data_IF_309914073728
#
_entry.id   IF_309914073728
#
_cell.length_a   1.000
_cell.length_b   1.000
_cell.length_c   1.000
_cell.angle_alpha   90.00
_cell.angle_beta   90.00
_cell.angle_gamma   90.00
#
_symmetry.space_group_name_H-M   'P 1'
#
loop_
_entity.id
_entity.type
_entity.pdbx_description
1 polymer ?
#
# COMPACT_ATOMS: atom_id res chain seq x y z
N UNK A 1 5.51 -1.57 8.94
CA UNK A 1 5.82 -0.78 7.88
C UNK A 1 5.27 0.49 8.68
N UNK A 2 3.88 1.34 9.21
CA UNK A 2 3.67 2.41 9.12
C UNK A 2 4.78 2.81 11.13
N UNK A 3 4.97 1.88 11.70
CA UNK A 3 5.38 1.81 13.05
C UNK A 3 7.22 2.64 12.67
N UNK A 4 7.74 2.21 11.32
CA UNK A 4 9.06 2.49 10.96
C UNK A 4 8.95 3.85 10.34
N UNK A 5 7.93 4.30 9.91
CA UNK A 5 7.43 5.67 8.60
C UNK A 5 7.38 6.57 9.95
N UNK A 6 6.74 6.63 11.45
CA UNK A 6 6.48 7.57 11.81
C UNK A 6 5.06 8.24 11.75
N UNK A 7 4.71 9.07 12.23
CA UNK A 7 3.50 10.10 11.59
C UNK A 7 3.43 10.00 10.52
N UNK A 8 2.45 9.69 9.79
CA UNK A 8 2.17 9.73 7.96
C UNK A 8 1.44 11.36 8.10
N UNK A 9 1.73 12.30 7.11
CA UNK A 9 1.52 13.15 7.08
C UNK A 9 0.46 13.96 5.60
N UNK A 10 0.93 12.96 4.85
CA UNK A 10 0.52 12.68 3.37
C UNK A 10 0.84 11.61 2.28
N UNK A 11 0.10 11.41 1.72
CA UNK A 11 -0.65 10.28 1.07
C UNK A 11 -0.94 10.70 -0.73
N UNK A 12 -0.11 10.32 -1.47
CA UNK A 12 0.15 10.63 -3.23
C UNK A 12 -0.77 9.66 -3.74
N UNK A 13 -1.55 9.52 -3.80
CA UNK A 13 -2.57 8.62 -4.84
C UNK A 13 -2.54 8.44 -5.83
N UNK A 14 -2.78 7.07 -6.69
CA UNK A 14 -2.87 7.19 -8.09
C UNK A 14 -4.42 7.45 -8.73
N UNK A 15 -4.67 7.35 -10.00
CA UNK A 15 -5.74 7.44 -10.45
C UNK A 15 -6.90 6.30 -10.69
N UNK A 16 -8.11 6.29 -10.34
CA UNK A 16 -8.74 4.91 -10.42
C UNK A 16 -8.74 4.62 -12.57
N UNK A 17 -8.86 3.38 -12.49
CA UNK A 17 -8.68 3.52 -14.22
C UNK A 17 -7.05 3.32 -14.65
N UNK A 18 -6.14 3.65 -13.50
CA UNK A 18 -4.58 3.38 -14.10
C UNK A 18 -4.14 1.56 -14.23
N UNK A 19 -3.54 1.41 -14.68
CA UNK A 19 -2.42 -0.21 -15.17
C UNK A 19 -1.38 -0.01 -14.52
N UNK A 20 -1.11 -0.66 -13.64
CA UNK A 20 0.06 -1.15 -12.72
C UNK A 20 0.62 -2.26 -12.83
N UNK A 21 2.05 -2.78 -13.55
CA UNK A 21 3.15 -3.76 -13.41
C UNK A 21 3.58 -3.98 -11.86
N UNK A 22 3.90 -5.56 -11.61
CA UNK A 22 3.62 -5.59 -9.96
C UNK A 22 5.28 -5.06 -10.21
N UNK A 23 5.80 -4.55 -8.88
CA UNK A 23 6.64 -3.76 -8.48
C UNK A 23 6.60 -2.14 -9.23
N UNK A 24 5.82 -1.88 -9.67
CA UNK A 24 5.56 -0.60 -10.23
C UNK A 24 5.17 0.69 -9.15
N UNK A 25 5.81 1.81 -8.99
CA UNK A 25 5.65 2.31 -7.88
C UNK A 25 4.16 3.84 -8.19
N UNK A 26 3.22 3.02 -7.71
CA UNK A 26 1.83 3.76 -7.97
C UNK A 26 1.65 5.06 -6.71
N UNK A 27 2.77 5.37 -6.19
CA UNK A 27 2.18 6.63 -5.55
C UNK A 27 3.36 6.71 -4.01
N UNK A 28 3.26 7.56 -3.64
CA UNK A 28 4.37 7.92 -2.30
C UNK A 28 3.45 8.05 -0.88
N UNK A 29 4.19 7.43 0.32
CA UNK A 29 3.59 8.08 1.42
C UNK A 29 4.49 9.14 1.97
N UNK A 30 4.60 10.66 2.93
CA UNK A 30 5.05 11.20 3.66
C UNK A 30 4.96 11.15 4.58
N UNK A 31 5.78 10.85 5.60
CA UNK A 31 6.02 11.17 6.95
C UNK A 31 6.46 12.29 7.88
N UNK A 32 6.31 12.62 8.66
CA UNK A 32 7.78 13.50 9.95
C UNK A 32 8.70 12.67 9.67
N UNK A 33 9.20 11.99 8.97
CA UNK A 33 10.80 10.91 8.85
C UNK A 33 11.33 10.45 7.79
N UNK A 34 10.59 10.48 7.00
CA UNK A 34 11.12 10.26 5.43
C UNK A 34 9.68 9.96 4.10
N UNK A 35 10.30 9.87 3.36
CA UNK A 35 9.16 9.93 2.41
C UNK A 35 9.54 8.34 1.64
N UNK A 36 8.75 7.48 0.86
CA UNK A 36 8.52 6.02 0.88
C UNK A 36 7.46 5.96 -0.59
N UNK A 37 8.19 5.64 -1.52
CA UNK A 37 7.23 5.06 -2.91
C UNK A 37 6.64 3.90 -1.97
N UNK A 38 5.21 3.70 -2.50
CA UNK A 38 4.62 2.92 -3.00
C UNK A 38 4.94 1.68 -4.01
N UNK A 39 4.78 0.23 -3.77
CA UNK A 39 5.13 -0.24 -5.08
C UNK A 39 3.94 -1.36 -5.17
N UNK A 40 3.50 -1.67 -6.44
CA UNK A 40 2.13 -2.84 -6.42
C UNK A 40 2.87 -4.01 -6.39
N UNK A 41 1.77 -5.10 -5.47
CA UNK A 41 2.11 -6.30 -5.51
C UNK A 41 2.00 -7.09 -6.56
N UNK A 42 1.21 -6.55 -7.46
CA UNK A 42 0.91 -7.45 -8.79
C UNK A 42 0.21 -6.63 -9.57
N UNK A 43 0.32 -7.02 -10.78
CA UNK A 43 -0.37 -6.88 -11.75
C UNK A 43 -1.76 -6.32 -11.84
N UNK A 44 -1.92 -5.11 -12.11
CA UNK A 44 -3.78 -5.12 -12.39
C UNK A 44 -4.21 -3.22 -12.92
N UNK A 45 -6.00 -3.90 -12.60
CA UNK A 45 -6.12 -1.88 -12.91
C UNK A 45 -6.49 -1.47 -11.44
N UNK A 46 -6.02 -0.46 -11.02
CA UNK A 46 -6.67 0.33 -9.87
C UNK A 46 -7.92 0.69 -10.22
N UNK A 47 -8.91 -0.11 -9.04
CA UNK A 47 -10.57 0.33 -9.07
C UNK A 47 -10.96 1.16 -8.18
N UNK A 48 -10.29 1.43 -7.19
CA UNK A 48 -10.77 2.35 -6.12
C UNK A 48 -9.53 2.83 -5.37
N UNK A 49 -9.34 3.74 -5.11
CA UNK A 49 -8.83 4.94 -4.08
C UNK A 49 -9.25 5.02 -3.21
N UNK A 50 -8.15 5.36 -1.75
CA UNK A 50 -9.08 5.71 -0.96
C UNK A 50 -8.96 7.16 -0.41
N UNK A 51 -9.75 8.15 -0.80
CA UNK A 51 -10.12 9.65 -0.99
C UNK A 51 -10.04 9.98 0.60
N UNK A 52 -10.33 9.39 1.30
CA UNK A 52 -10.54 9.77 2.99
C UNK A 52 -9.06 10.29 3.30
N UNK A 53 -8.03 9.36 2.58
CA UNK A 53 -6.20 9.77 3.35
C UNK A 53 -6.05 11.01 2.45
N UNK A 54 -6.89 12.23 1.70
CA UNK A 54 -6.33 13.44 1.53
C UNK A 54 -6.91 14.51 2.81
N UNK A 55 -7.68 13.95 3.64
CA UNK A 55 -8.36 14.89 4.87
C UNK A 55 -7.71 13.94 6.12
N UNK A 56 -7.72 12.71 6.47
CA UNK A 56 -7.24 11.92 7.56
C UNK A 56 -5.91 10.65 7.00
N UNK A 57 -4.93 11.23 7.02
CA UNK A 57 -3.85 10.38 6.57
C UNK A 57 -3.26 9.55 7.59
N UNK A 58 -3.66 10.21 8.88
CA UNK A 58 -3.22 9.39 10.04
C UNK A 58 -4.02 8.60 10.33
N UNK A 59 -5.03 7.99 9.20
CA UNK A 59 -5.30 6.70 9.52
C UNK A 59 -4.87 5.43 8.79
N UNK A 60 -3.73 5.63 8.29
CA UNK A 60 -2.26 4.78 7.71
C UNK A 60 -1.59 4.16 8.94
N UNK A 61 -1.72 5.20 9.74
CA UNK A 61 -0.80 4.32 11.30
C UNK A 61 -1.74 3.88 12.53
N UNK A 62 -2.97 4.28 12.71
CA UNK A 62 -3.98 3.98 13.45
C UNK A 62 -5.15 2.92 13.07
N UNK A 63 -4.88 2.23 11.66
CA UNK A 63 -5.96 1.42 11.63
C UNK A 63 -5.50 1.14 9.75
N UNK A 64 -4.10 0.45 9.86
CA UNK A 64 -3.72 0.32 8.68
C UNK A 64 -3.76 -1.09 7.77
N UNK A 65 -5.05 -1.84 8.06
CA UNK A 65 -5.55 -2.67 7.53
C UNK A 65 -7.24 -2.78 7.78
N UNK A 66 -7.73 -1.23 8.35
CA UNK A 66 -9.63 -1.07 8.41
C UNK A 66 -9.87 0.12 7.52
N UNK A 67 -9.40 0.79 7.60
CA UNK A 67 -9.71 2.54 7.38
C UNK A 67 -8.60 2.80 6.43
N UNK A 68 -7.65 2.76 6.40
CA UNK A 68 -6.20 3.39 6.19
C UNK A 68 -5.56 2.41 5.38
N UNK A 69 -6.69 1.63 4.77
CA UNK A 69 -6.62 1.03 3.36
C UNK A 69 -6.15 2.18 1.91
N UNK A 70 -5.23 1.95 1.05
CA UNK A 70 -4.69 2.82 0.05
C UNK A 70 -5.63 2.81 -1.48
N UNK A 71 -5.35 1.62 -1.97
CA UNK A 71 -6.07 1.00 -3.18
C UNK A 71 -6.61 -0.17 -3.39
N UNK A 72 -7.55 -0.31 -4.02
CA UNK A 72 -8.10 -1.79 -4.44
C UNK A 72 -7.84 -1.82 -6.15
N UNK A 73 -6.80 -2.96 -6.02
CA UNK A 73 -6.37 -3.52 -7.66
C UNK A 73 -7.27 -4.73 -8.15
N UNK A 74 -8.18 -4.60 -9.02
CA UNK A 74 -8.62 -5.92 -10.13
C UNK A 74 -7.39 -6.52 -10.92
N UNK A 75 -6.86 -7.74 -10.21
CA UNK A 75 -5.93 -8.28 -10.84
C UNK A 75 -5.71 -8.74 -12.81
N UNK A 76 -5.23 -8.74 -13.32
CA UNK A 76 -4.66 -8.91 -14.38
C UNK A 76 -4.57 -10.39 -14.68
N UNK A 77 -3.72 -11.23 -13.63
CA UNK A 77 -4.23 -12.46 -13.25
C UNK A 77 -4.17 -12.57 -11.74
N UNK A 78 -5.64 -13.65 -11.28
CA UNK A 78 -5.47 -14.12 -10.36
C UNK A 78 -4.75 -14.88 -9.40
N UNK A 79 -3.61 -15.51 -10.09
CA UNK A 79 -3.15 -16.93 -9.94
C UNK A 79 -1.50 -15.78 -9.71
N UNK A 80 -1.11 -14.98 -9.70
CA UNK A 80 0.05 -13.85 -8.97
C UNK A 80 -0.47 -13.61 -7.59
N UNK A 81 -1.17 -13.53 -7.10
CA UNK A 81 -1.74 -14.00 -5.59
C UNK A 81 -1.05 -14.74 -4.84
N UNK A 82 -0.52 -16.26 -5.33
CA UNK A 82 -0.01 -17.21 -5.28
C UNK A 82 1.81 -17.06 -4.83
N UNK A 83 2.06 -15.80 -5.52
CA UNK A 83 3.87 -15.27 -5.04
C UNK A 83 3.76 -14.74 -4.06
N UNK A 84 2.66 -14.55 -3.42
CA UNK A 84 3.20 -13.21 -2.37
C UNK A 84 3.16 -14.34 -0.88
N UNK A 85 3.82 -13.57 0.05
CA UNK A 85 3.89 -14.67 1.30
C UNK A 85 2.50 -14.58 1.77
N UNK A 86 2.12 -15.42 2.77
CA UNK A 86 0.81 -15.66 3.24
C UNK A 86 1.77 -15.13 4.86
N UNK A 87 0.46 -15.13 6.13
CA UNK A 87 0.37 -14.27 7.15
C UNK A 87 1.83 -14.75 8.00
N UNK A 88 2.11 -16.09 8.36
CA UNK A 88 3.04 -17.15 8.81
C UNK A 88 4.55 -16.38 8.43
N UNK A 89 4.63 -17.03 6.90
CA UNK A 89 5.88 -16.81 6.27
C UNK A 89 6.17 -14.83 6.12
N UNK A 90 5.10 -14.13 5.92
CA UNK A 90 5.75 -12.70 6.43
C UNK A 90 6.40 -12.60 7.33
N UNK A 91 5.65 -12.97 8.65
CA UNK A 91 5.94 -12.59 10.04
C UNK A 91 7.51 -13.33 10.30
N UNK A 92 7.75 -14.44 9.67
CA UNK A 92 9.08 -14.98 9.84
C UNK A 92 10.43 -14.14 9.09
N UNK A 93 9.98 -13.38 8.35
CA UNK A 93 10.97 -12.53 7.78
C UNK A 93 11.16 -11.49 8.50
N UNK A 94 10.04 -10.63 9.42
CA UNK A 94 10.22 -9.91 10.22
C UNK A 94 10.78 -10.15 11.40
N UNK A 95 10.97 -11.72 11.72
CA UNK A 95 11.57 -11.67 13.00
C UNK A 95 13.17 -11.93 12.48
N UNK A 96 13.47 -11.69 11.43
CA UNK A 96 14.85 -11.88 11.32
C UNK A 96 15.55 -10.19 11.66
N UNK A 97 14.85 -9.29 10.64
CA UNK A 97 14.85 -7.52 11.55
C UNK A 97 15.17 -7.30 12.25
#
# INVERSE_FOLDING_TARGET
>A
AQDALGDVVYVDLPSVGDSVAAEDSFGEIESTKSVSDLFAPIAGEIVAVNEGLEDDPALVNSDPYGEGWIIEIRPENADDLANLLDAEAYKAELDKL
#
